data_IF_934382900129
#
_entry.id   IF_934382900129
#
_cell.length_a   1.000
_cell.length_b   1.000
_cell.length_c   1.000
_cell.angle_alpha   90.00
_cell.angle_beta   90.00
_cell.angle_gamma   90.00
#
_symmetry.space_group_name_H-M   'P 1'
#
loop_
_entity.id
_entity.type
_entity.pdbx_description
1 polymer ?
#
# COMPACT_ATOMS: atom_id res chain seq x y z
N UNK A 1 7.99 31.27 -0.48
CA UNK A 1 7.49 30.71 0.43
C UNK A 1 6.38 29.88 0.55
N UNK A 2 5.49 30.43 -0.24
CA UNK A 2 4.12 30.08 -0.61
C UNK A 2 4.05 28.52 -1.27
N UNK A 3 4.96 27.77 -2.29
CA UNK A 3 5.05 26.26 -2.68
C UNK A 3 5.64 25.70 -1.48
N UNK A 4 6.22 25.89 -0.24
CA UNK A 4 6.91 25.18 0.44
C UNK A 4 6.29 24.83 1.92
N UNK A 5 4.87 26.22 2.16
CA UNK A 5 4.01 26.22 2.57
C UNK A 5 3.22 25.41 2.24
N UNK A 6 2.37 25.09 0.99
CA UNK A 6 1.76 24.34 0.52
C UNK A 6 2.11 23.07 0.68
N UNK A 7 3.38 22.73 0.39
CA UNK A 7 4.02 21.13 0.30
C UNK A 7 3.87 20.48 1.93
N UNK A 8 4.37 21.25 2.74
CA UNK A 8 4.31 21.27 4.29
C UNK A 8 3.24 20.89 4.61
N UNK A 9 1.97 21.66 4.46
CA UNK A 9 0.35 21.16 4.66
C UNK A 9 -0.08 19.69 3.69
N UNK A 10 0.87 19.86 3.12
CA UNK A 10 0.39 18.27 2.13
C UNK A 10 0.57 16.96 2.56
N UNK A 11 1.54 17.40 2.75
CA UNK A 11 3.17 16.20 3.80
C UNK A 11 2.38 15.83 4.91
N UNK A 12 2.19 16.99 5.56
CA UNK A 12 1.62 16.63 7.37
C UNK A 12 0.12 16.00 7.30
N UNK A 13 -0.59 16.44 5.97
CA UNK A 13 -2.14 15.55 5.61
C UNK A 13 -1.74 14.28 5.16
N UNK A 14 -1.13 13.30 4.56
CA UNK A 14 -0.82 12.59 3.84
C UNK A 14 0.04 12.08 3.99
N UNK A 15 1.15 12.45 4.91
CA UNK A 15 2.20 11.67 5.29
C UNK A 15 1.69 10.06 5.87
N UNK A 16 0.90 9.98 7.12
CA UNK A 16 0.41 9.16 7.75
C UNK A 16 0.13 7.75 6.86
N UNK A 17 -0.67 8.50 5.63
CA UNK A 17 -1.58 7.35 5.19
C UNK A 17 -0.41 7.29 4.32
N UNK A 18 0.19 7.30 3.37
CA UNK A 18 1.55 7.02 2.59
C UNK A 18 2.30 6.15 3.52
N UNK A 19 2.97 6.27 4.46
CA UNK A 19 3.23 5.63 5.68
C UNK A 19 3.14 4.22 6.00
N UNK A 20 1.06 4.22 6.33
CA UNK A 20 0.96 2.81 6.16
C UNK A 20 0.59 2.14 5.58
N UNK A 21 0.35 2.66 4.03
CA UNK A 21 0.74 2.32 2.45
C UNK A 21 1.76 1.91 2.11
N UNK A 22 2.74 1.98 2.47
CA UNK A 22 4.22 1.27 1.86
C UNK A 22 4.20 0.30 3.57
N UNK A 23 4.04 0.56 4.57
CA UNK A 23 3.79 -0.36 5.24
C UNK A 23 3.27 -1.87 4.80
N UNK A 24 2.10 -1.70 4.48
CA UNK A 24 1.05 -2.75 3.89
C UNK A 24 1.62 -3.29 2.92
N UNK A 25 2.61 -2.58 1.91
CA UNK A 25 3.59 -3.11 0.44
C UNK A 25 4.67 -4.00 1.46
N UNK A 26 5.24 -3.43 2.25
CA UNK A 26 6.46 -4.39 3.06
C UNK A 26 6.35 -5.41 3.96
N UNK A 27 5.26 -5.96 4.16
CA UNK A 27 4.73 -6.59 5.54
C UNK A 27 5.51 -6.10 6.32
N UNK A 28 5.11 -4.96 6.76
CA UNK A 28 5.52 -4.38 7.98
C UNK A 28 6.86 -3.89 8.26
N UNK A 29 7.80 -4.20 7.59
CA UNK A 29 8.69 -3.74 7.63
C UNK A 29 8.98 -2.02 7.18
N UNK A 30 9.52 -1.59 8.68
CA UNK A 30 9.22 -0.11 9.01
C UNK A 30 9.99 0.76 8.53
N UNK A 31 11.73 0.08 8.48
CA UNK A 31 12.95 1.17 7.06
C UNK A 31 12.30 0.82 6.12
N UNK A 32 11.77 -0.11 5.60
CA UNK A 32 11.77 0.15 4.03
C UNK A 32 10.79 0.67 3.86
N UNK A 33 9.37 0.72 4.70
CA UNK A 33 8.49 1.84 4.37
C UNK A 33 8.59 3.41 4.43
N UNK A 34 9.44 3.76 5.73
CA UNK A 34 9.95 5.02 5.87
C UNK A 34 10.82 5.32 4.49
N UNK A 35 11.84 4.62 4.16
CA UNK A 35 12.59 4.94 2.84
C UNK A 35 12.01 5.45 1.75
N UNK A 36 10.73 4.47 1.11
CA UNK A 36 9.99 4.25 0.50
C UNK A 36 9.30 5.33 0.42
N UNK A 37 8.87 6.11 1.59
CA UNK A 37 7.59 7.26 2.15
C UNK A 37 8.40 8.37 1.57
N UNK A 38 9.67 8.62 2.11
CA UNK A 38 10.40 9.70 1.63
C UNK A 38 10.75 9.71 0.42
N UNK A 39 11.11 8.66 -0.37
CA UNK A 39 11.29 9.08 -2.20
C UNK A 39 9.86 9.45 -2.56
N UNK A 40 8.74 9.10 -1.68
CA UNK A 40 7.79 9.45 -2.51
C UNK A 40 7.07 10.81 -2.59
N UNK A 41 7.60 10.87 -1.13
CA UNK A 41 7.77 13.12 -1.05
C UNK A 41 8.18 13.62 -1.58
N UNK A 42 9.51 13.21 -2.19
CA UNK A 42 10.49 14.03 -2.89
C UNK A 42 10.04 13.78 -3.98
N UNK A 43 8.76 13.03 -4.84
CA UNK A 43 8.41 12.87 -5.95
C UNK A 43 7.37 13.86 -6.21
N UNK A 44 6.92 13.53 -4.99
CA UNK A 44 5.59 14.82 -5.00
C UNK A 44 6.07 16.16 -5.04
N UNK A 45 6.91 16.65 -3.87
CA UNK A 45 7.49 18.15 -4.30
C UNK A 45 7.87 18.09 -5.64
N UNK A 46 8.93 17.36 -6.20
CA UNK A 46 9.57 17.58 -7.46
C UNK A 46 8.26 17.68 -8.91
N UNK A 47 6.95 17.16 -8.74
CA UNK A 47 5.83 17.19 -9.91
C UNK A 47 4.64 17.96 -9.66
N UNK A 48 4.63 18.60 -8.12
CA UNK A 48 3.51 19.53 -7.13
C UNK A 48 3.44 20.40 -8.71
N UNK A 49 4.27 20.80 -8.66
CA UNK A 49 3.97 22.16 -10.29
C UNK A 49 3.51 21.42 -11.43
N UNK A 50 3.48 20.45 -11.48
CA UNK A 50 3.10 19.84 -12.48
C UNK A 50 1.34 19.06 -12.91
N UNK A 51 1.40 19.01 -11.48
CA UNK A 51 -0.60 18.62 -10.99
C UNK A 51 -1.00 19.36 -11.98
N UNK A 52 -1.86 18.72 -12.72
CA UNK A 52 -3.16 19.46 -13.17
C UNK A 52 -4.56 19.63 -12.63
N UNK A 53 -4.70 18.81 -11.77
CA UNK A 53 -5.88 18.74 -11.21
C UNK A 53 -6.90 18.11 -11.48
N UNK A 54 -6.67 17.24 -12.61
CA UNK A 54 -7.61 16.03 -13.19
C UNK A 54 -8.31 15.42 -12.29
N UNK A 55 -7.64 15.21 -10.94
CA UNK A 55 -7.83 14.04 -9.81
C UNK A 55 -7.71 15.28 -8.64
N UNK A 56 -8.10 14.23 -7.20
CA UNK A 56 -7.84 14.83 -5.95
C UNK A 56 -6.40 15.05 -5.83
N UNK A 57 -5.51 15.56 -4.83
CA UNK A 57 -4.56 15.63 -4.63
C UNK A 57 -4.10 14.45 -4.19
N UNK A 58 -4.66 13.87 -3.52
CA UNK A 58 -4.78 12.56 -2.45
C UNK A 58 -4.13 11.67 -3.57
N UNK A 59 -5.44 11.31 -4.46
CA UNK A 59 -5.36 10.49 -5.78
C UNK A 59 -3.58 10.46 -6.11
N UNK A 60 -3.38 11.71 -6.48
CA UNK A 60 -2.37 11.90 -7.37
C UNK A 60 -0.94 11.03 -6.06
N UNK A 61 -0.94 11.76 -5.18
CA UNK A 61 -0.07 11.12 -4.13
C UNK A 61 -0.16 9.99 -4.40
N UNK A 62 -1.07 9.13 -4.35
CA UNK A 62 -1.56 7.65 -4.02
C UNK A 62 -0.91 7.04 -5.19
N UNK A 63 -1.19 7.87 -6.31
CA UNK A 63 -0.63 7.16 -7.43
C UNK A 63 1.00 6.73 -7.84
N UNK A 64 1.67 7.74 -6.81
CA UNK A 64 2.93 7.79 -7.02
C UNK A 64 3.07 7.16 -5.78
N UNK A 65 2.96 6.88 -4.79
CA UNK A 65 3.22 5.79 -3.75
C UNK A 65 2.92 4.43 -3.78
N UNK A 66 1.54 4.29 -4.85
CA UNK A 66 1.73 2.30 -5.69
C UNK A 66 2.64 2.35 -6.11
N UNK A 67 3.10 3.39 -7.25
CA UNK A 67 4.30 3.24 -8.33
C UNK A 67 5.59 2.93 -7.65
N UNK A 68 6.14 3.90 -6.31
CA UNK A 68 7.23 3.82 -5.87
C UNK A 68 7.27 2.31 -5.58
N UNK A 69 6.42 1.81 -4.67
CA UNK A 69 6.53 0.59 -3.56
C UNK A 69 6.40 -0.25 -4.54
N UNK A 70 5.41 -0.42 -6.05
CA UNK A 70 5.70 -1.41 -6.71
C UNK A 70 7.41 -1.72 -7.52
N UNK A 71 7.64 -0.23 -7.89
CA UNK A 71 8.66 -0.34 -8.18
C UNK A 71 9.86 -0.96 -7.23
N UNK A 72 9.78 -0.82 -6.25
CA UNK A 72 11.05 -0.81 -4.73
C UNK A 72 10.77 -3.24 -4.62
N UNK A 73 9.70 -3.51 -4.83
CA UNK A 73 9.02 -4.93 -4.72
C UNK A 73 9.80 -5.37 -6.00
N UNK A 74 9.48 -4.58 -7.67
CA UNK A 74 10.08 -5.76 -8.56
C UNK A 74 11.66 -5.51 -8.35
N UNK A 75 12.29 -4.51 -7.57
CA UNK A 75 13.95 -4.44 -7.27
C UNK A 75 14.58 -5.76 -6.24
N UNK A 76 13.67 -5.81 -5.78
CA UNK A 76 13.81 -6.84 -4.51
C UNK A 76 13.47 -8.02 -5.30
N UNK A 77 12.62 -8.38 -6.29
CA UNK A 77 12.07 -9.21 -6.84
C UNK A 77 13.44 -9.99 -8.07
N UNK A 78 13.96 -9.05 -8.54
CA UNK A 78 15.05 -8.65 -9.48
C UNK A 78 16.29 -9.12 -8.68
N UNK A 79 16.89 -9.41 -7.52
CA UNK A 79 17.91 -9.06 -6.79
C UNK A 79 17.59 -10.34 -5.67
N UNK A 80 16.56 -10.67 -5.69
CA UNK A 80 15.95 -12.35 -4.89
C UNK A 80 16.60 -13.73 -6.04
N UNK A 81 17.04 -13.17 -7.37
CA UNK A 81 17.66 -14.34 -8.51
C UNK A 81 18.94 -14.44 -7.95
N UNK A 82 19.51 -13.74 -7.82
CA UNK A 82 20.93 -13.50 -7.18
C UNK A 82 21.13 -13.93 -5.75
N UNK A 83 20.43 -13.77 -4.81
CA UNK A 83 20.37 -14.27 -3.21
C UNK A 83 19.30 -15.22 -3.01
N UNK A 84 20.07 -17.11 -3.50
CA UNK A 84 19.31 -17.58 -2.42
C UNK A 84 20.05 -17.17 -1.04
N UNK A 85 19.20 -17.70 -0.10
CA UNK A 85 19.51 -17.05 1.07
C UNK A 85 19.34 -15.77 1.63
N UNK A 86 17.90 -15.31 2.28
CA UNK A 86 17.84 -14.98 3.97
C UNK A 86 16.76 -14.30 3.07
N UNK A 87 15.15 -15.60 4.07
CA UNK A 87 14.14 -14.85 4.39
C UNK A 87 13.91 -14.00 5.97
N UNK A 88 13.95 -12.82 6.02
CA UNK A 88 13.87 -11.77 6.79
C UNK A 88 12.41 -12.80 7.66
N UNK A 89 12.68 -13.44 8.89
CA UNK A 89 11.66 -13.51 9.91
C UNK A 89 10.87 -12.44 10.08
N UNK A 90 9.75 -13.21 10.60
CA UNK A 90 8.21 -12.51 10.98
C UNK A 90 9.10 -11.50 12.45
N UNK A 91 8.41 -10.55 12.31
CA UNK A 91 8.62 -9.22 13.20
C UNK A 91 7.33 -9.95 14.31
N UNK A 92 7.71 -10.19 15.45
CA UNK A 92 7.16 -10.73 16.41
C UNK A 92 6.82 -9.12 17.39
N UNK A 93 5.65 -8.94 16.44
CA UNK A 93 5.24 -7.40 17.31
C UNK A 93 4.55 -8.05 18.45
N UNK A 94 4.89 -8.03 19.99
CA UNK A 94 3.98 -8.10 21.11
C UNK A 94 2.75 -7.84 21.20
N UNK A 95 1.40 -8.16 20.15
CA UNK A 95 0.41 -7.23 20.66
C UNK A 95 -0.55 -7.58 21.56
N UNK A 96 -0.59 -7.41 22.45
CA UNK A 96 -1.09 -7.39 23.25
C UNK A 96 -3.40 -7.21 23.88
N UNK A 97 -3.95 -7.64 22.70
CA UNK A 97 -5.12 -7.82 22.90
C UNK A 97 -5.76 -8.13 21.98
N UNK A 98 -7.03 -8.54 21.96
CA UNK A 98 -7.81 -9.83 20.86
C UNK A 98 -8.07 -8.96 19.69
N UNK A 99 -8.26 -7.74 19.75
CA UNK A 99 -8.40 -7.30 18.64
C UNK A 99 -7.02 -6.63 17.53
N UNK A 100 -6.09 -6.24 17.80
CA UNK A 100 -4.51 -6.90 17.71
C UNK A 100 -3.87 -8.35 16.90
N UNK A 101 -4.48 -9.07 17.65
CA UNK A 101 -4.76 -10.54 17.27
C UNK A 101 -5.76 -10.88 16.03
N UNK A 102 -6.36 -10.22 15.81
CA UNK A 102 -7.42 -10.46 14.60
C UNK A 102 -6.86 -9.70 13.20
N UNK A 103 -6.03 -8.72 13.54
CA UNK A 103 -5.82 -7.26 12.57
C UNK A 103 -4.60 -8.49 12.70
N UNK A 104 -3.43 -9.08 13.21
CA UNK A 104 -2.31 -9.53 12.75
C UNK A 104 -2.76 -10.63 12.04
N UNK A 105 -3.71 -11.19 12.01
CA UNK A 105 -4.24 -12.39 11.05
C UNK A 105 -4.90 -11.85 9.81
N UNK A 106 -5.40 -10.58 9.84
CA UNK A 106 -5.74 -9.84 8.80
C UNK A 106 -4.84 -9.91 7.82
N UNK A 107 -3.54 -9.36 8.84
CA UNK A 107 -2.17 -9.06 7.75
C UNK A 107 -1.99 -10.00 7.31
N UNK A 108 -2.07 -11.35 7.70
CA UNK A 108 -0.78 -12.40 7.53
C UNK A 108 -1.96 -13.05 6.17
N UNK A 109 -3.22 -13.01 6.30
CA UNK A 109 -4.45 -13.77 5.10
C UNK A 109 -4.12 -12.54 3.87
N UNK A 110 -3.99 -10.98 4.32
CA UNK A 110 -3.51 -10.27 2.76
C UNK A 110 -2.16 -10.26 2.13
N UNK A 111 -1.23 -10.90 3.06
CA UNK A 111 0.11 -11.47 2.41
C UNK A 111 0.43 -12.63 1.95
N UNK A 112 -1.30 -13.09 1.96
CA UNK A 112 -0.79 -14.31 1.19
C UNK A 112 -1.61 -13.71 -0.41
N UNK A 113 -2.59 -13.34 -0.92
CA UNK A 113 -3.15 -12.16 -1.64
C UNK A 113 -1.67 -12.28 -3.03
N UNK A 114 -2.12 -12.62 -4.16
CA UNK A 114 -1.34 -12.21 -5.28
C UNK A 114 -1.35 -10.57 -5.06
N UNK A 115 -0.25 -9.91 -5.74
CA UNK A 115 0.40 -8.87 -5.16
C UNK A 115 -1.26 -7.62 -6.02
N UNK A 116 -1.42 -7.87 -7.06
CA UNK A 116 -2.48 -7.06 -7.79
C UNK A 116 -3.78 -6.94 -6.75
N UNK A 117 -3.90 -8.06 -6.11
CA UNK A 117 -5.04 -7.92 -5.20
C UNK A 117 -4.95 -7.73 -4.00
N UNK A 118 -3.34 -7.52 -3.38
CA UNK A 118 -3.14 -7.41 -2.44
C UNK A 118 -3.32 -5.49 -2.45
N UNK A 119 -2.52 -5.37 -3.71
CA UNK A 119 -2.51 -3.65 -3.97
C UNK A 119 -4.13 -3.28 -3.64
N UNK A 120 -4.92 -3.88 -4.37
CA UNK A 120 -6.51 -3.78 -4.78
C UNK A 120 -7.20 -3.36 -3.21
N UNK A 121 -7.34 -4.43 -2.41
CA UNK A 121 -7.36 -4.13 -1.09
C UNK A 121 -7.00 -3.41 -0.38
N UNK A 122 -5.62 -3.17 -0.34
CA UNK A 122 -5.39 -2.25 0.88
C UNK A 122 -5.69 -0.91 0.26
N UNK A 123 -5.83 -0.55 -1.24
CA UNK A 123 -5.89 0.79 -1.77
C UNK A 123 -7.72 1.11 -1.30
N UNK A 124 -8.65 0.23 -1.24
CA UNK A 124 -10.18 0.02 -0.63
C UNK A 124 -10.10 0.51 0.58
N UNK A 125 -9.44 -0.04 1.42
CA UNK A 125 -9.34 -0.13 3.00
C UNK A 125 -8.93 1.43 3.33
N UNK A 126 -7.93 2.06 2.36
CA UNK A 126 -7.37 3.32 2.59
C UNK A 126 -8.35 4.39 2.02
N UNK A 127 -9.55 3.60 1.67
CA UNK A 127 -11.00 4.15 1.03
C UNK A 127 -11.19 5.73 0.08
N UNK A 128 -10.03 5.05 -1.44
CA UNK A 128 -10.25 5.13 -2.55
C UNK A 128 -11.52 5.18 -3.23
N UNK A 129 -11.71 5.25 -3.99
CA UNK A 129 -13.18 5.48 -4.98
C UNK A 129 -12.58 4.54 -5.86
N UNK A 130 -13.37 3.74 -6.22
CA UNK A 130 -13.04 2.28 -7.03
C UNK A 130 -12.75 2.81 -8.39
N UNK A 131 -12.97 4.17 -8.99
CA UNK A 131 -12.68 4.36 -10.26
C UNK A 131 -11.21 5.10 -10.27
N UNK A 132 -10.67 5.27 -8.94
CA UNK A 132 -9.38 5.72 -9.40
C UNK A 132 -8.66 4.58 -9.10
N UNK A 133 -9.21 3.50 -8.09
CA UNK A 133 -8.12 2.57 -8.20
C UNK A 133 -8.02 1.42 -9.24
N UNK A 134 -9.36 1.60 -10.08
CA UNK A 134 -9.30 0.94 -11.45
C UNK A 134 -8.53 2.08 -12.60
N UNK A 135 -7.99 3.10 -12.13
CA UNK A 135 -6.97 4.10 -13.15
C UNK A 135 -5.84 3.86 -12.30
N UNK A 136 -5.44 3.43 -11.44
CA UNK A 136 -4.23 2.70 -10.71
C UNK A 136 -3.76 1.65 -11.32
N UNK A 137 -4.59 0.60 -11.12
CA UNK A 137 -4.38 -0.85 -11.67
C UNK A 137 -4.82 -1.10 -13.09
N UNK A 138 -5.27 -0.22 -13.84
CA UNK A 138 -4.88 0.03 -15.04
C UNK A 138 -6.47 -1.41 -15.54
N UNK A 139 -7.37 -1.15 -14.90
CA UNK A 139 -8.32 -2.58 -15.67
C UNK A 139 -10.12 -1.40 -15.02
N UNK A 140 -11.04 -1.76 -15.88
CA UNK A 140 -12.29 -1.69 -15.31
C UNK A 140 -13.09 -1.09 -14.10
N UNK A 141 -13.71 -0.27 -13.99
CA UNK A 141 -14.04 -0.13 -12.50
C UNK A 141 -15.37 -1.43 -12.16
N UNK A 142 -15.73 -1.98 -13.34
CA UNK A 142 -17.18 -3.31 -13.27
C UNK A 142 -15.77 -4.34 -12.41
N UNK A 143 -15.00 -4.32 -13.98
CA UNK A 143 -13.74 -5.59 -13.06
C UNK A 143 -13.61 -5.83 -11.87
N UNK A 144 -12.59 -4.14 -11.46
CA UNK A 144 -12.52 -3.93 -10.16
C UNK A 144 -13.30 -4.05 -8.67
N UNK A 145 -14.73 -4.37 -9.06
CA UNK A 145 -15.89 -4.75 -7.90
C UNK A 145 -15.71 -6.10 -7.97
N UNK A 146 -15.75 -6.61 -9.12
CA UNK A 146 -15.73 -8.18 -8.87
C UNK A 146 -14.34 -8.44 -8.77
N UNK A 147 -13.35 -8.38 -8.78
CA UNK A 147 -12.27 -8.52 -8.13
C UNK A 147 -12.34 -7.89 -6.58
N UNK A 148 -12.48 -7.21 -6.15
CA UNK A 148 -12.65 -6.29 -4.38
C UNK A 148 -13.89 -7.77 -4.08
N UNK A 149 -15.22 -7.96 -4.19
CA UNK A 149 -15.50 -9.24 -4.08
C UNK A 149 -15.10 -10.67 -3.86
N UNK A 150 -14.36 -10.84 -4.65
CA UNK A 150 -13.23 -12.20 -4.92
C UNK A 150 -12.12 -11.85 -3.78
N UNK A 151 -11.66 -10.78 -3.59
CA UNK A 151 -10.92 -11.13 -2.34
C UNK A 151 -10.93 -10.98 -1.04
N UNK A 152 -12.15 -10.06 -1.08
CA UNK A 152 -13.00 -9.87 0.79
C UNK A 152 -13.54 -11.18 0.63
N UNK A 153 -13.66 -12.08 -0.30
CA UNK A 153 -14.37 -13.58 0.02
C UNK A 153 -13.07 -14.08 0.34
N UNK A 154 -11.79 -14.05 -0.22
CA UNK A 154 -11.07 -15.26 0.05
C UNK A 154 -10.20 -14.56 1.23
N UNK A 155 -10.47 -13.42 1.78
CA UNK A 155 -10.09 -12.86 3.17
C UNK A 155 -10.24 -13.12 4.18
N UNK A 156 -11.98 -13.30 3.63
CA UNK A 156 -12.65 -14.05 5.00
C UNK A 156 -12.40 -15.50 4.94
N UNK A 157 -12.44 -16.53 4.18
CA UNK A 157 -12.34 -17.48 4.30
C UNK A 157 -11.04 -18.34 5.00
N UNK A 158 -9.70 -17.05 4.99
CA UNK A 158 -8.51 -17.27 5.54
C UNK A 158 -8.48 -16.76 6.73
N UNK A 159 -9.83 -16.36 7.05
CA UNK A 159 -9.53 -15.91 8.34
C UNK A 159 -10.32 -17.11 9.40
N UNK A 160 -11.28 -17.35 9.11
CA UNK A 160 -11.90 -18.46 8.84
C UNK A 160 -11.47 -19.88 9.39
N UNK A 161 -10.70 -20.07 8.26
CA UNK A 161 -9.63 -21.15 8.17
C UNK A 161 -8.29 -21.47 9.11
N UNK A 162 -7.97 -20.65 9.50
CA UNK A 162 -6.86 -20.49 10.64
C UNK A 162 -7.29 -19.90 12.23
N UNK A 163 -8.32 -20.34 12.57
CA UNK A 163 -9.45 -20.88 13.88
C UNK A 163 -9.71 -22.09 13.98
N UNK A 164 -9.26 -23.32 13.51
CA UNK A 164 -8.96 -24.75 14.25
C UNK A 164 -7.72 -25.29 14.66
#
# INVERSE_FOLDING_TARGET
MAEKEQFNEIYSKHYNKVFRLCKGYFCGDTALASDATQEIFIKVWEKLDTFRNDSSISTWIYRIAVNTCLLYLRKSSSRKEIRTDILPQTVSETYSGEKDEQLHQMYQCIQKLEETNKMIILMTLDGLEYREISEVIGITEETLRVRIHRIKKSLTQCVQNENI
#
